data_IF_696860560972
#
_entry.id   IF_696860560972
#
_cell.length_a   1.000
_cell.length_b   1.000
_cell.length_c   1.000
_cell.angle_alpha   90.00
_cell.angle_beta   90.00
_cell.angle_gamma   90.00
#
_symmetry.space_group_name_H-M   'P 1'
#
loop_
_entity.id
_entity.type
_entity.pdbx_description
1 polymer ?
#
# COMPACT_ATOMS: atom_id res chain seq x y z
N UNK A 1 4.88 18.49 -19.07
CA UNK A 1 5.95 18.38 -18.44
C UNK A 1 7.28 18.30 -18.19
N UNK A 2 8.66 18.46 -18.58
CA UNK A 2 9.40 18.25 -18.60
C UNK A 2 9.83 18.51 -17.16
N UNK A 3 9.78 19.20 -16.42
CA UNK A 3 10.66 19.77 -15.24
C UNK A 3 9.46 19.89 -13.57
N UNK A 4 8.25 18.65 -13.87
CA UNK A 4 7.56 18.67 -12.90
C UNK A 4 7.97 18.79 -11.48
N UNK A 5 8.93 18.07 -10.73
CA UNK A 5 9.56 17.89 -9.43
C UNK A 5 10.01 19.15 -9.43
N UNK A 6 10.52 20.21 -9.75
CA UNK A 6 11.19 21.54 -9.78
C UNK A 6 10.28 22.62 -9.41
N UNK A 7 8.74 22.27 -10.01
CA UNK A 7 7.24 23.42 -10.31
C UNK A 7 7.02 22.51 -8.91
N UNK A 8 6.89 21.56 -8.58
CA UNK A 8 6.60 21.03 -7.29
C UNK A 8 7.00 21.02 -6.26
N UNK A 9 8.53 21.16 -6.06
CA UNK A 9 9.16 21.55 -5.05
C UNK A 9 9.18 23.20 -4.38
N UNK A 10 8.84 24.28 -5.64
CA UNK A 10 8.66 25.53 -5.32
C UNK A 10 7.06 25.53 -4.74
N UNK A 11 6.60 24.57 -4.13
CA UNK A 11 5.38 25.10 -3.61
C UNK A 11 5.30 24.47 -2.38
N UNK A 12 6.04 23.45 -1.68
CA UNK A 12 6.52 23.95 -0.51
C UNK A 12 5.79 22.61 0.29
N UNK A 13 5.31 20.63 -0.44
CA UNK A 13 4.33 19.84 -0.47
C UNK A 13 4.14 19.82 0.95
N UNK A 14 5.22 20.00 1.52
CA UNK A 14 5.20 19.63 3.01
C UNK A 14 4.15 20.38 4.06
N UNK A 15 4.07 21.98 3.66
CA UNK A 15 3.11 22.79 4.04
C UNK A 15 1.51 22.89 3.67
N UNK A 16 1.31 21.69 2.90
CA UNK A 16 0.14 21.61 1.81
C UNK A 16 -1.11 21.44 3.26
N UNK A 17 -2.02 22.23 3.55
CA UNK A 17 -3.64 21.81 3.56
C UNK A 17 -3.54 20.38 3.27
N UNK A 18 -4.39 19.47 4.08
CA UNK A 18 -4.81 18.04 4.10
C UNK A 18 -5.73 18.35 2.84
N UNK A 19 -6.22 19.00 2.41
CA UNK A 19 -7.50 19.60 1.57
C UNK A 19 -6.56 19.67 -0.04
N UNK A 20 -5.80 20.20 0.02
CA UNK A 20 -4.87 21.00 -1.08
C UNK A 20 -3.90 19.56 -1.26
N UNK A 21 -3.49 18.86 -0.28
CA UNK A 21 -2.83 17.40 -1.01
C UNK A 21 -3.90 16.41 -1.41
N UNK A 22 -5.19 16.34 -1.36
CA UNK A 22 -6.49 15.87 -2.15
C UNK A 22 -6.65 16.03 -3.15
N UNK A 23 -6.57 17.31 -3.35
CA UNK A 23 -7.01 17.90 -5.05
C UNK A 23 -5.69 17.84 -5.79
N UNK A 24 -4.83 17.94 -5.13
CA UNK A 24 -3.08 18.17 -5.58
C UNK A 24 -3.22 16.33 -6.50
N UNK A 25 -3.37 15.53 -5.44
CA UNK A 25 -3.34 14.16 -6.12
C UNK A 25 -4.28 13.50 -6.66
N UNK A 26 -5.76 14.05 -6.79
CA UNK A 26 -6.83 14.15 -7.82
C UNK A 26 -6.00 14.43 -9.31
N UNK A 27 -5.58 15.96 -9.46
CA UNK A 27 -5.04 16.56 -10.64
C UNK A 27 -3.83 15.49 -11.30
N UNK A 28 -2.96 14.82 -10.43
CA UNK A 28 -1.42 14.74 -10.65
C UNK A 28 -1.81 13.50 -10.79
N UNK A 29 -2.76 12.69 -10.33
CA UNK A 29 -3.32 11.05 -10.57
C UNK A 29 -3.87 10.77 -11.66
N UNK A 30 -4.41 11.63 -12.24
CA UNK A 30 -5.45 11.57 -13.33
C UNK A 30 -4.70 11.92 -14.72
N UNK A 31 -3.44 12.71 -14.95
CA UNK A 31 -2.92 13.92 -15.74
C UNK A 31 -1.08 13.35 -15.72
N UNK A 32 -0.84 12.67 -14.81
CA UNK A 32 0.70 11.82 -15.14
C UNK A 32 0.56 10.74 -15.35
N UNK A 33 2.14 10.63 -16.14
CA UNK A 33 2.16 8.85 -16.31
C UNK A 33 2.55 8.22 -14.87
N UNK A 34 2.22 6.99 -15.31
CA UNK A 34 2.43 6.12 -14.10
C UNK A 34 3.54 6.24 -13.12
N UNK A 35 5.03 6.51 -14.04
CA UNK A 35 6.30 6.28 -13.31
C UNK A 35 6.34 7.79 -12.76
N UNK A 36 5.70 8.82 -13.08
CA UNK A 36 5.73 9.98 -12.62
C UNK A 36 4.53 9.84 -10.91
N UNK A 37 3.26 9.68 -11.54
CA UNK A 37 2.36 9.24 -10.80
C UNK A 37 3.21 8.38 -8.78
N UNK A 38 3.97 7.34 -9.34
CA UNK A 38 4.70 6.47 -8.32
C UNK A 38 5.86 7.72 -7.77
N UNK A 39 6.78 8.49 -8.78
CA UNK A 39 7.63 9.40 -7.48
C UNK A 39 7.00 10.28 -6.49
N UNK A 40 5.52 11.33 -7.45
CA UNK A 40 4.93 11.63 -6.69
C UNK A 40 4.31 11.20 -5.11
N UNK A 41 3.73 10.04 -5.61
CA UNK A 41 2.84 8.72 -4.14
C UNK A 41 4.29 8.61 -3.10
N UNK A 42 5.61 8.49 -3.53
CA UNK A 42 6.50 7.78 -2.76
C UNK A 42 7.37 9.39 -1.93
N UNK A 43 7.70 10.34 -2.94
CA UNK A 43 8.29 11.31 -2.05
C UNK A 43 7.02 12.32 -1.53
N UNK A 44 5.97 12.73 -1.81
CA UNK A 44 5.06 13.84 -1.65
C UNK A 44 4.01 12.69 -0.33
N UNK A 45 3.65 12.19 -1.11
CA UNK A 45 2.00 11.58 -0.44
C UNK A 45 2.17 11.04 0.72
N UNK A 46 3.39 10.04 0.65
CA UNK A 46 3.83 8.33 1.21
C UNK A 46 4.11 9.55 3.02
N UNK A 47 5.38 10.07 2.60
CA UNK A 47 5.76 10.99 4.13
C UNK A 47 4.65 11.48 4.58
N UNK A 48 3.79 12.38 4.28
CA UNK A 48 3.03 12.98 4.47
C UNK A 48 1.90 12.50 5.48
N UNK A 49 1.29 11.57 4.72
CA UNK A 49 0.82 10.35 5.71
C UNK A 49 1.15 9.72 6.98
N UNK A 50 2.86 9.33 6.93
CA UNK A 50 3.32 8.59 8.06
C UNK A 50 3.61 9.40 9.23
N UNK A 51 3.39 11.34 8.99
CA UNK A 51 3.65 12.27 9.52
C UNK A 51 2.30 12.59 10.26
N UNK A 52 1.17 12.47 9.57
CA UNK A 52 -0.01 12.90 10.31
C UNK A 52 -0.27 11.88 10.92
N UNK A 53 -0.20 10.18 10.74
CA UNK A 53 -0.48 9.29 11.19
C UNK A 53 0.16 9.05 12.37
N UNK A 54 1.46 9.81 12.48
CA UNK A 54 2.40 9.30 13.67
C UNK A 54 1.94 10.44 14.74
N UNK A 55 1.70 12.21 14.22
CA UNK A 55 0.84 13.12 15.35
C UNK A 55 -0.30 12.82 15.83
N UNK A 56 -1.51 12.54 15.23
CA UNK A 56 -2.45 12.25 14.95
C UNK A 56 -3.27 11.23 15.56
N UNK A 57 -2.48 10.03 15.38
CA UNK A 57 -2.97 8.43 15.76
C UNK A 57 -4.34 8.32 14.59
N UNK A 58 -4.81 8.92 14.18
CA UNK A 58 -6.04 8.82 13.03
C UNK A 58 -5.47 9.87 11.84
N UNK A 59 -5.97 9.32 10.54
CA UNK A 59 -5.68 10.22 9.89
C UNK A 59 -6.32 11.26 9.01
N UNK A 60 -6.28 12.46 8.75
CA UNK A 60 -7.54 13.35 8.07
C UNK A 60 -8.16 12.84 6.94
N UNK A 61 -9.86 13.24 7.26
CA UNK A 61 -10.34 12.72 6.38
C UNK A 61 -10.55 12.57 4.26
N UNK A 62 -9.77 13.93 4.40
CA UNK A 62 -9.07 14.22 3.05
C UNK A 62 -7.95 13.48 2.47
N UNK A 63 -7.21 13.06 3.32
CA UNK A 63 -5.63 12.62 3.30
C UNK A 63 -5.84 11.29 2.74
N UNK A 64 -7.37 10.88 3.47
CA UNK A 64 -7.65 9.26 3.54
C UNK A 64 -8.62 8.99 1.78
N UNK A 65 -9.12 10.81 1.44
CA UNK A 65 -9.76 10.41 -0.03
C UNK A 65 -8.37 10.56 -0.99
N UNK A 66 -6.78 11.23 -0.39
CA UNK A 66 -6.26 11.51 -1.75
C UNK A 66 -5.67 9.97 -1.71
N UNK A 67 -5.51 8.86 -0.37
CA UNK A 67 -5.33 7.85 -0.86
C UNK A 67 -6.32 6.62 -1.75
N UNK A 68 -7.58 7.03 -1.70
CA UNK A 68 -8.82 6.49 -2.77
C UNK A 68 -8.07 7.14 -3.84
N UNK A 69 -8.03 8.28 -4.20
CA UNK A 69 -7.79 8.95 -5.81
C UNK A 69 -6.60 8.11 -5.95
N UNK A 70 -5.17 7.72 -5.43
CA UNK A 70 -3.90 7.32 -5.69
C UNK A 70 -4.17 5.81 -6.33
N UNK A 71 -5.39 5.06 -5.63
CA UNK A 71 -5.80 3.65 -6.22
C UNK A 71 -5.82 3.77 -7.82
N UNK A 72 -6.39 4.74 -8.36
CA UNK A 72 -7.03 4.47 -9.48
C UNK A 72 -5.90 4.60 -10.49
N UNK A 73 -4.53 4.71 -10.20
CA UNK A 73 -2.97 4.38 -10.79
C UNK A 73 -2.70 2.96 -10.02
N UNK A 74 -3.05 2.20 -9.83
CA UNK A 74 -2.35 0.94 -9.24
C UNK A 74 -0.75 0.69 -9.38
N UNK A 75 -0.55 0.64 -10.46
CA UNK A 75 0.67 0.23 -10.57
C UNK A 75 1.83 1.45 -9.61
N UNK A 76 1.22 2.66 -9.59
CA UNK A 76 2.05 3.80 -9.12
C UNK A 76 2.02 4.03 -7.69
N UNK A 77 0.62 3.29 -7.15
CA UNK A 77 0.34 3.30 -5.07
C UNK A 77 1.01 1.89 -5.08
N UNK A 78 0.88 0.95 -5.63
CA UNK A 78 1.48 -0.13 -5.52
C UNK A 78 3.19 -0.12 -5.01
N UNK A 79 3.94 0.42 -6.09
CA UNK A 79 5.62 0.72 -6.06
C UNK A 79 5.67 2.24 -5.32
N UNK A 80 4.88 3.20 -5.22
CA UNK A 80 4.77 4.22 -4.88
C UNK A 80 4.59 4.21 -3.09
N UNK A 81 3.50 3.57 -2.73
CA UNK A 81 3.28 3.61 -1.32
C UNK A 81 3.28 2.20 -0.24
N UNK A 82 2.50 1.12 -1.19
CA UNK A 82 2.79 -0.01 -0.90
C UNK A 82 3.66 -1.23 -0.53
N UNK A 83 4.98 -0.91 -1.53
CA UNK A 83 6.14 -1.48 -1.53
C UNK A 83 7.22 -0.88 -0.38
N UNK A 84 7.25 0.49 -0.79
CA UNK A 84 7.85 1.41 0.25
C UNK A 84 7.82 1.65 1.89
N UNK A 85 6.12 1.21 2.30
CA UNK A 85 6.30 0.73 3.36
C UNK A 85 5.89 -0.44 3.98
N UNK A 86 5.96 -1.63 2.93
CA UNK A 86 6.48 -3.03 3.64
C UNK A 86 8.06 -3.11 3.35
N UNK A 87 8.94 -2.54 2.67
CA UNK A 87 10.25 -2.69 2.45
C UNK A 87 11.36 -1.25 3.82
N UNK A 88 10.61 -0.59 3.91
CA UNK A 88 10.99 0.26 5.19
C UNK A 88 11.10 -0.15 6.83
N UNK A 89 10.36 -1.56 7.16
CA UNK A 89 11.02 -1.71 8.14
C UNK A 89 10.02 -1.10 9.32
N UNK A 90 10.15 -0.03 9.22
CA UNK A 90 9.31 0.98 10.46
C UNK A 90 7.43 1.14 10.25
N UNK A 91 7.07 -0.06 9.06
CA UNK A 91 5.50 0.37 8.93
C UNK A 91 5.27 -0.05 10.10
N UNK A 92 4.22 0.74 10.83
CA UNK A 92 3.21 1.18 12.23
C UNK A 92 2.16 0.26 12.25
N UNK A 93 1.60 -1.17 12.85
CA UNK A 93 0.36 -1.82 12.60
C UNK A 93 -1.22 -0.55 12.34
N UNK A 94 -0.88 0.74 12.96
CA UNK A 94 -2.22 1.70 12.48
C UNK A 94 -2.05 1.90 11.02
N UNK A 95 -0.79 2.15 10.49
CA UNK A 95 -0.83 2.79 9.16
C UNK A 95 -1.18 1.60 8.08
N UNK A 96 -0.73 -0.22 8.47
CA UNK A 96 -0.73 -1.18 7.57
C UNK A 96 -2.39 -1.58 8.43
N UNK A 97 -3.53 -1.11 8.98
CA UNK A 97 -4.84 -1.14 8.91
C UNK A 97 -5.22 0.39 8.06
N UNK A 98 -4.82 1.08 7.91
CA UNK A 98 -5.32 1.90 7.42
C UNK A 98 -5.04 1.82 5.71
N UNK A 99 -3.96 2.05 5.31
CA UNK A 99 -3.64 1.41 4.24
C UNK A 99 -4.17 0.02 3.51
N UNK A 100 -4.62 -1.09 4.74
CA UNK A 100 -5.09 -2.27 4.23
C UNK A 100 -6.66 -1.80 4.18
N UNK A 101 -7.39 -1.10 5.04
CA UNK A 101 -8.93 -0.77 4.42
C UNK A 101 -8.72 -0.38 3.10
N UNK A 102 -8.21 1.07 2.93
CA UNK A 102 -8.08 1.62 1.41
C UNK A 102 -8.00 0.20 0.08
N UNK A 103 -6.99 -0.46 0.48
CA UNK A 103 -6.86 -1.47 -0.75
C UNK A 103 -7.70 -3.04 -0.26
N UNK A 104 -8.63 -3.26 0.61
CA UNK A 104 -9.81 -3.88 0.58
C UNK A 104 -11.01 -3.12 0.10
N UNK A 105 -11.15 -2.01 0.48
CA UNK A 105 -12.61 -0.96 -0.21
C UNK A 105 -12.70 -1.02 -1.70
N UNK A 106 -11.45 -0.60 -2.29
CA UNK A 106 -11.14 -0.62 -3.87
C UNK A 106 -10.80 -1.94 -4.81
N UNK A 107 -11.08 -2.06 -5.52
CA UNK A 107 -10.82 -3.11 -6.77
C UNK A 107 -9.71 -2.38 -7.05
N UNK A 108 -8.45 -3.20 -7.11
CA UNK A 108 -7.39 -3.31 -7.60
C UNK A 108 -7.63 -4.43 -8.78
N UNK A 109 -6.66 -4.08 -10.06
CA UNK A 109 -6.63 -5.10 -11.30
C UNK A 109 -5.90 -6.30 -10.81
N UNK A 110 -6.58 -7.47 -11.09
CA UNK A 110 -6.31 -8.64 -10.42
C UNK A 110 -4.32 -8.73 -10.73
N UNK A 111 -3.83 -8.53 -11.65
CA UNK A 111 -2.51 -8.31 -12.17
C UNK A 111 -1.69 -7.89 -11.20
N UNK A 112 -2.26 -6.66 -10.83
CA UNK A 112 -1.74 -5.87 -9.69
C UNK A 112 -1.57 -5.82 -8.17
N UNK A 113 -2.88 -6.97 -8.03
CA UNK A 113 -2.96 -7.65 -6.79
C UNK A 113 -1.96 -8.59 -6.56
N UNK A 114 -1.64 -9.33 -7.71
CA UNK A 114 -0.76 -10.70 -8.12
C UNK A 114 0.29 -10.52 -7.48
N UNK A 115 0.54 -9.59 -8.01
CA UNK A 115 2.19 -8.93 -8.14
C UNK A 115 2.78 -8.12 -6.58
N UNK A 116 1.68 -7.37 -6.39
CA UNK A 116 1.65 -7.10 -4.63
C UNK A 116 1.73 -8.82 -4.16
N UNK A 117 1.05 -9.33 -3.90
CA UNK A 117 1.08 -10.67 -3.15
C UNK A 117 2.28 -11.17 -3.25
N UNK A 118 3.04 -11.56 -4.63
CA UNK A 118 4.12 -12.41 -4.64
C UNK A 118 5.13 -11.32 -3.90
N UNK A 119 5.44 -9.68 -4.54
CA UNK A 119 6.14 -9.04 -3.59
C UNK A 119 6.25 -8.96 -2.16
N UNK A 120 5.33 -9.10 -1.40
CA UNK A 120 4.86 -9.17 -0.19
C UNK A 120 5.27 -10.75 0.15
N UNK A 121 5.56 -11.32 -0.04
CA UNK A 121 5.54 -13.56 0.08
C UNK A 121 6.61 -13.10 1.32
N UNK A 122 7.44 -12.42 1.35
CA UNK A 122 8.79 -11.85 2.22
C UNK A 122 8.67 -10.90 3.79
N UNK A 123 7.37 -10.36 3.46
CA UNK A 123 6.65 -9.31 4.66
C UNK A 123 5.76 -9.14 5.19
N UNK A 124 5.02 -7.97 6.34
CA UNK A 124 3.73 -7.82 6.76
C UNK A 124 2.93 -8.36 6.82
N UNK A 125 2.18 -9.49 7.48
CA UNK A 125 1.23 -10.58 8.02
C UNK A 125 0.00 -9.57 7.66
N UNK A 126 -0.06 -8.52 7.82
CA UNK A 126 -1.14 -7.40 7.72
C UNK A 126 -1.57 -7.10 6.45
N UNK A 127 -0.86 -6.69 5.65
CA UNK A 127 -0.81 -6.26 4.07
C UNK A 127 -1.49 -7.49 3.32
N UNK A 128 -1.10 -9.00 3.73
CA UNK A 128 -1.65 -10.25 2.84
C UNK A 128 -2.46 -10.33 2.79
N UNK A 129 -2.94 -10.16 4.17
CA UNK A 129 -4.92 -10.28 4.49
C UNK A 129 -5.71 -9.53 3.86
N UNK A 130 -5.07 -8.47 3.52
CA UNK A 130 -5.90 -7.27 2.87
C UNK A 130 -5.69 -7.64 1.29
N UNK A 131 -4.90 -8.44 0.94
CA UNK A 131 -4.76 -8.71 -0.61
C UNK A 131 -5.39 -10.22 -0.70
N UNK A 132 -5.60 -11.20 0.61
CA UNK A 132 -6.28 -11.87 -0.12
C UNK A 132 -8.26 -11.76 -0.11
N UNK A 133 -8.76 -10.76 0.86
CA UNK A 133 -9.82 -10.32 0.42
C UNK A 133 -10.75 -10.25 -1.04
N UNK A 134 -9.75 -10.66 -2.09
CA UNK A 134 -10.41 -10.54 -3.23
C UNK A 134 -10.01 -11.41 -4.18
N UNK A 135 -11.83 -12.35 -4.10
CA UNK A 135 -11.65 -13.17 -5.14
C UNK A 135 -10.80 -13.68 -6.48
N UNK A 136 -9.75 -12.76 -6.51
CA UNK A 136 -8.86 -13.24 -8.03
C UNK A 136 -7.98 -14.27 -8.23
N UNK A 137 -8.47 -15.21 -9.28
CA UNK A 137 -7.36 -16.68 -9.37
C UNK A 137 -5.85 -15.91 -8.88
N UNK A 138 -5.02 -16.73 -8.46
CA UNK A 138 -4.09 -16.60 -7.98
C UNK A 138 -2.98 -17.54 -9.33
N UNK A 139 -2.01 -17.17 -9.83
CA UNK A 139 -1.36 -17.57 -10.46
C UNK A 139 -0.46 -18.57 -9.72
N UNK A 140 -0.03 -19.81 -10.54
CA UNK A 140 0.51 -20.77 -9.58
C UNK A 140 2.23 -20.35 -8.87
N UNK A 141 2.57 -20.14 -9.33
CA UNK A 141 3.49 -19.39 -9.12
C UNK A 141 3.65 -18.63 -7.89
N UNK A 142 2.44 -18.05 -7.69
CA UNK A 142 2.29 -16.89 -6.28
C UNK A 142 1.94 -18.04 -5.33
N UNK A 143 0.93 -18.93 -5.61
CA UNK A 143 0.77 -20.23 -4.72
C UNK A 143 1.84 -21.03 -4.06
N UNK A 144 2.75 -21.18 -5.05
CA UNK A 144 3.68 -21.85 -4.57
C UNK A 144 4.95 -21.42 -3.67
N UNK A 145 5.20 -19.73 -3.85
CA UNK A 145 6.05 -18.67 -3.36
C UNK A 145 5.40 -18.56 -1.68
N UNK A 146 4.13 -18.60 -1.74
CA UNK A 146 2.78 -18.20 -0.65
C UNK A 146 3.14 -19.34 0.25
N UNK A 147 3.04 -20.98 -0.39
CA UNK A 147 2.82 -22.10 0.56
C UNK A 147 4.43 -22.08 1.33
N UNK A 148 5.08 -22.01 0.05
CA UNK A 148 6.74 -21.95 0.41
C UNK A 148 7.17 -20.52 1.76
N UNK A 149 6.38 -19.42 1.72
CA UNK A 149 6.58 -19.21 2.80
C UNK A 149 5.80 -19.47 4.29
N UNK A 150 4.66 -20.33 3.93
CA UNK A 150 4.36 -20.64 5.07
C UNK A 150 4.68 -21.98 5.59
N UNK A 151 5.15 -22.98 4.73
CA UNK A 151 6.10 -23.76 5.13
C UNK A 151 7.44 -23.72 5.96
N UNK A 152 7.78 -22.35 5.93
CA UNK A 152 9.22 -21.73 6.58
C UNK A 152 8.94 -21.70 7.91
N UNK A 153 8.11 -21.56 8.61
CA UNK A 153 7.50 -21.16 9.85
C UNK A 153 6.75 -22.53 10.63
N UNK A 154 6.95 -23.94 9.31
CA UNK A 154 6.59 -25.41 10.25
C UNK A 154 8.08 -25.84 11.55
N UNK A 155 9.11 -24.73 11.30
CA UNK A 155 10.27 -25.44 11.86
C UNK A 155 10.48 -24.33 12.61
N UNK A 156 9.67 -23.43 12.85
CA UNK A 156 9.87 -22.25 14.20
C UNK A 156 8.64 -22.52 15.43
N UNK A 157 9.65 -22.46 16.49
CA UNK A 157 9.42 -22.60 17.44
C UNK A 157 8.92 -21.54 18.22
N UNK A 158 8.50 -20.25 17.82
CA UNK A 158 7.95 -18.64 18.07
C UNK A 158 6.32 -19.18 18.11
N UNK A 159 5.84 -18.64 19.14
CA UNK A 159 4.30 -18.21 19.19
C UNK A 159 3.93 -17.34 17.91
N UNK A 160 3.43 -17.76 17.07
CA UNK A 160 2.75 -17.07 16.00
C UNK A 160 1.68 -15.97 16.39
N UNK A 161 1.79 -14.89 16.15
CA UNK A 161 0.18 -14.27 16.35
C UNK A 161 -0.55 -13.93 15.76
N UNK A 162 -1.94 -14.07 16.22
CA UNK A 162 -3.38 -14.50 15.46
C UNK A 162 -3.63 -14.16 13.94
N UNK A 163 -3.10 -12.81 13.69
CA UNK A 163 -2.92 -12.53 12.38
C UNK A 163 -2.67 -13.01 11.54
N UNK A 164 -1.19 -13.93 11.50
CA UNK A 164 -0.79 -14.79 10.95
C UNK A 164 -1.69 -16.29 10.64
N UNK A 165 -2.36 -16.47 11.78
CA UNK A 165 -3.11 -17.71 11.31
C UNK A 165 -4.83 -17.24 10.93
N UNK A 166 -5.08 -15.90 11.08
CA UNK A 166 -5.76 -15.67 10.02
C UNK A 166 -5.56 -15.48 8.68
N UNK A 167 -4.41 -14.77 8.17
CA UNK A 167 -3.77 -14.84 6.87
C UNK A 167 -3.52 -16.13 6.11
N UNK A 168 -3.69 -16.79 7.23
CA UNK A 168 -3.15 -18.78 6.52
C UNK A 168 -4.69 -19.38 6.36
N UNK A 169 -5.81 -19.06 7.33
CA UNK A 169 -7.21 -19.60 7.41
C UNK A 169 -7.71 -18.75 6.03
N UNK A 170 -7.80 -17.68 5.75
CA UNK A 170 -8.35 -16.89 4.65
C UNK A 170 -7.50 -17.15 3.29
N UNK A 171 -6.19 -17.99 3.37
CA UNK A 171 -5.47 -18.56 2.27
C UNK A 171 -6.31 -20.09 1.79
N UNK A 172 -6.43 -20.65 2.81
CA UNK A 172 -6.84 -21.89 2.61
C UNK A 172 -8.97 -22.33 2.42
N UNK A 173 -9.11 -21.50 2.61
CA UNK A 173 -10.70 -20.77 2.94
C UNK A 173 -11.18 -20.58 1.56
N UNK A 174 -10.36 -20.49 0.67
CA UNK A 174 -10.58 -19.87 -0.66
C UNK A 174 -10.24 -20.86 -2.01
#
# INVERSE_FOLDING_TARGET
MQHWEDVLYLTDPEKWSPNGMYQATRILASNLDAKKAERFCRLVLLPRIRDVIKKNKRLHFALYQALKKAIFEPAAFNKGILFPLCKSGTCNLREAVIVGSVTQKFTIPALHSILSCWSLQKWSIAARQASFGKEYALPYHVIEGLIAHYTRFMEDSRILPAIWHQSLLAFVQR
#
